data_IF_784740170325
#
_entry.id   IF_784740170325
#
_cell.length_a   1.000
_cell.length_b   1.000
_cell.length_c   1.000
_cell.angle_alpha   90.00
_cell.angle_beta   90.00
_cell.angle_gamma   90.00
#
_symmetry.space_group_name_H-M   'P 1'
#
loop_
_entity.id
_entity.type
_entity.pdbx_description
1 polymer ?
#
# COMPACT_ATOMS: atom_id res chain seq x y z
N UNK A 1 3.21 -4.09 -10.28
CA UNK A 1 4.20 -3.98 -8.87
C UNK A 1 3.46 -3.19 -7.77
N UNK A 2 3.57 -4.17 -6.97
CA UNK A 2 3.62 -4.31 -5.60
C UNK A 2 4.14 -3.15 -4.58
N UNK A 3 3.44 -1.66 -4.07
CA UNK A 3 4.04 -0.69 -3.80
C UNK A 3 3.28 -0.41 -2.14
N UNK A 4 4.24 0.06 -1.30
CA UNK A 4 3.47 0.46 -0.01
C UNK A 4 3.78 1.52 -0.10
N UNK A 5 2.77 2.76 0.60
CA UNK A 5 3.27 4.11 0.92
C UNK A 5 3.25 4.07 2.63
N UNK A 6 4.21 5.24 3.00
CA UNK A 6 3.96 5.67 4.48
C UNK A 6 3.80 7.43 3.91
N UNK A 7 3.37 8.05 5.03
CA UNK A 7 3.42 9.40 5.21
C UNK A 7 4.65 9.49 5.55
N UNK A 8 5.42 10.88 4.94
CA UNK A 8 6.55 11.58 5.58
C UNK A 8 5.90 12.34 6.47
N UNK A 9 6.77 12.10 7.82
CA UNK A 9 6.51 12.70 8.93
C UNK A 9 8.27 13.50 9.42
N UNK A 10 8.29 14.53 9.90
CA UNK A 10 9.16 15.05 10.63
C UNK A 10 9.67 14.30 11.89
N UNK A 11 10.85 14.20 11.58
CA UNK A 11 11.78 13.20 12.99
C UNK A 11 11.91 14.04 13.89
N UNK A 12 11.66 15.35 14.13
CA UNK A 12 11.22 16.65 15.60
C UNK A 12 10.16 15.92 16.12
N UNK A 13 9.05 15.38 15.88
CA UNK A 13 7.77 14.92 16.33
C UNK A 13 7.78 13.96 17.09
N UNK A 14 8.85 12.93 17.13
CA UNK A 14 8.94 11.78 17.55
C UNK A 14 9.15 12.05 19.05
N UNK A 15 9.59 12.71 19.67
CA UNK A 15 9.70 13.09 20.89
C UNK A 15 8.55 12.81 21.83
N UNK A 16 7.43 12.94 21.51
CA UNK A 16 6.01 12.73 22.43
C UNK A 16 5.30 11.82 21.48
N UNK A 17 6.42 10.46 21.25
CA UNK A 17 5.44 8.97 20.96
C UNK A 17 5.10 8.83 22.80
N UNK A 18 3.45 8.41 22.42
CA UNK A 18 2.55 7.84 23.21
C UNK A 18 3.05 6.38 23.50
N UNK A 19 2.51 5.88 24.54
CA UNK A 19 2.93 4.30 25.11
C UNK A 19 2.03 3.33 24.47
N UNK A 20 1.38 3.58 23.57
CA UNK A 20 0.15 2.80 23.00
C UNK A 20 1.09 2.04 21.34
N UNK A 21 1.27 0.84 21.40
CA UNK A 21 2.21 0.66 20.32
C UNK A 21 1.55 0.91 18.48
N UNK A 22 2.82 1.23 17.99
CA UNK A 22 2.43 1.57 16.24
C UNK A 22 1.97 0.74 15.88
N UNK A 23 0.54 0.91 15.55
CA UNK A 23 -0.31 -0.33 14.53
C UNK A 23 0.17 0.78 13.30
N UNK A 24 1.54 -0.01 12.87
CA UNK A 24 2.22 -0.31 11.38
C UNK A 24 1.07 -1.28 10.48
N UNK A 25 -0.11 -0.53 10.15
CA UNK A 25 -0.94 -0.59 9.20
C UNK A 25 -0.82 -0.61 7.43
N UNK A 26 0.54 -1.32 7.35
CA UNK A 26 1.11 -1.51 6.06
C UNK A 26 -0.15 -1.72 4.84
N UNK A 27 -0.93 -1.28 5.23
CA UNK A 27 -1.93 -1.95 3.42
C UNK A 27 -0.62 -1.79 1.92
N UNK A 28 -1.18 -3.37 1.57
CA UNK A 28 -0.33 -3.39 0.40
C UNK A 28 -1.36 -3.26 -0.83
N UNK A 29 -0.95 -2.20 -1.45
CA UNK A 29 -1.12 -1.92 -3.09
C UNK A 29 -0.61 -2.43 -3.56
N UNK A 30 -1.41 -2.87 -5.18
CA UNK A 30 -0.71 -2.80 -6.27
C UNK A 30 -1.02 -1.67 -7.16
N UNK A 31 -0.37 -1.11 -8.18
CA UNK A 31 -0.47 -0.35 -8.98
C UNK A 31 -0.72 -1.00 -10.53
N UNK A 32 -1.53 -0.76 -10.60
CA UNK A 32 -2.03 -0.79 -12.38
C UNK A 32 -2.10 0.25 -13.14
N UNK A 33 -1.40 0.06 -14.18
CA UNK A 33 -0.79 1.27 -15.11
C UNK A 33 -2.38 1.41 -16.14
N UNK A 34 -2.96 2.18 -16.54
CA UNK A 34 -3.70 2.19 -17.46
C UNK A 34 -3.74 3.08 -19.01
N UNK A 35 -2.82 4.10 -18.13
CA UNK A 35 -2.36 5.18 -19.59
C UNK A 35 -0.98 6.50 -19.23
N UNK A 36 -0.32 6.21 -20.02
CA UNK A 36 0.50 7.44 -19.20
C UNK A 36 0.26 8.18 -18.18
N UNK A 37 1.07 8.19 -17.56
CA UNK A 37 0.76 9.07 -15.60
C UNK A 37 -0.35 8.64 -15.31
N UNK A 38 -1.75 7.63 -15.45
CA UNK A 38 -2.83 7.10 -14.82
C UNK A 38 -2.68 5.54 -14.54
N UNK A 39 -3.15 5.51 -13.51
CA UNK A 39 -2.93 4.31 -12.42
C UNK A 39 -4.57 3.78 -11.97
N UNK A 40 -4.75 2.78 -11.84
CA UNK A 40 -5.69 1.93 -10.56
C UNK A 40 -4.82 1.68 -9.81
N UNK A 41 -5.35 1.57 -8.34
CA UNK A 41 -4.80 1.35 -6.94
C UNK A 41 -5.71 0.23 -6.69
N UNK A 42 -5.42 -0.74 -6.51
CA UNK A 42 -6.03 -2.38 -5.98
C UNK A 42 -5.25 -2.19 -4.47
N UNK A 43 -6.44 -2.72 -3.69
CA UNK A 43 -5.90 -3.53 -2.17
C UNK A 43 -5.60 -5.08 -2.44
N UNK A 44 -4.20 -5.14 -2.02
CA UNK A 44 -3.86 -6.81 -2.24
C UNK A 44 -4.71 -7.84 -1.24
N UNK A 45 -4.61 -7.00 -0.11
CA UNK A 45 -5.23 -8.27 0.59
C UNK A 45 -6.80 -7.88 0.49
N UNK A 46 -7.67 -6.93 -0.04
CA UNK A 46 -9.28 -6.57 -0.01
C UNK A 46 -9.49 -7.61 -1.13
N UNK A 47 -8.58 -7.12 -2.68
CA UNK A 47 -8.70 -7.37 -3.85
C UNK A 47 -9.85 -6.21 -4.31
N UNK A 48 -9.73 -5.13 -3.85
CA UNK A 48 -10.60 -4.41 -3.98
C UNK A 48 -9.93 -2.97 -4.78
N UNK A 49 -10.59 -2.20 -5.29
CA UNK A 49 -10.46 -0.96 -6.06
C UNK A 49 -10.38 0.28 -5.00
N UNK A 50 -9.48 1.49 -4.95
CA UNK A 50 -9.84 2.97 -4.10
C UNK A 50 -10.02 3.62 -5.86
N UNK A 51 -11.87 4.29 -5.26
CA UNK A 51 -12.07 5.08 -6.14
C UNK A 51 -12.42 6.41 -5.45
N UNK A 52 -12.26 7.50 -6.19
CA UNK A 52 -13.03 8.68 -5.79
C UNK A 52 -14.56 9.70 -6.15
N UNK A 53 -15.04 9.93 -5.57
CA UNK A 53 -16.25 10.60 -5.88
C UNK A 53 -16.08 11.54 -6.21
N UNK A 54 -16.93 12.15 -6.82
CA UNK A 54 -17.39 13.22 -7.53
C UNK A 54 -16.70 14.64 -6.55
N UNK A 55 -17.26 14.48 -5.34
CA UNK A 55 -17.23 15.06 -3.90
C UNK A 55 -15.63 14.89 -2.79
N UNK A 56 -14.89 14.09 -3.90
CA UNK A 56 -13.55 13.82 -3.36
C UNK A 56 -13.54 12.86 -2.09
N UNK A 57 -14.42 12.47 -1.95
CA UNK A 57 -14.44 11.45 -0.87
C UNK A 57 -14.37 9.49 -1.64
N UNK A 58 -13.28 9.45 -0.72
CA UNK A 58 -12.26 7.86 -1.60
C UNK A 58 -13.42 6.67 -0.55
N UNK A 59 -13.61 5.88 -1.25
CA UNK A 59 -13.63 4.57 -1.12
C UNK A 59 -13.41 3.44 -2.14
N UNK A 60 -14.31 2.62 -1.67
CA UNK A 60 -13.31 0.89 -1.72
C UNK A 60 -14.52 0.06 -2.55
N UNK A 61 -14.34 -0.28 -3.97
CA UNK A 61 -14.99 -0.73 -4.94
C UNK A 61 -14.36 -2.19 -5.15
N UNK A 62 -15.08 -3.37 -5.45
CA UNK A 62 -15.31 -4.38 -6.16
C UNK A 62 -14.46 -4.39 -7.37
N UNK A 63 -15.38 -3.81 -8.60
CA UNK A 63 -15.28 -3.24 -9.91
C UNK A 63 -14.44 -2.27 -10.09
N UNK A 64 -13.85 -1.58 -11.04
CA UNK A 64 -12.76 -0.85 -11.06
C UNK A 64 -13.66 0.03 -11.88
N UNK A 65 -14.49 1.25 -11.54
CA UNK A 65 -15.10 2.05 -12.48
C UNK A 65 -13.93 2.62 -13.15
N UNK A 66 -14.69 3.22 -14.33
CA UNK A 66 -13.68 3.64 -15.59
C UNK A 66 -13.23 5.01 -15.63
N UNK A 67 -14.23 5.67 -14.41
CA UNK A 67 -13.73 6.89 -14.52
C UNK A 67 -13.63 7.58 -12.77
N UNK A 68 -13.70 6.94 -11.85
CA UNK A 68 -13.57 7.23 -10.23
C UNK A 68 -12.42 6.39 -10.06
N UNK A 69 -12.06 5.74 -10.37
CA UNK A 69 -11.26 4.37 -10.20
C UNK A 69 -9.58 4.76 -10.73
N UNK A 70 -9.90 5.77 -11.79
CA UNK A 70 -8.40 6.31 -12.32
C UNK A 70 -7.52 7.55 -11.72
N UNK A 71 -6.65 7.42 -11.18
CA UNK A 71 -5.74 8.34 -10.77
C UNK A 71 -4.88 8.90 -11.61
N UNK A 72 -4.98 9.98 -11.97
CA UNK A 72 -3.35 11.11 -12.61
C UNK A 72 -2.76 10.80 -11.90
N UNK A 73 -1.47 10.37 -11.63
CA UNK A 73 0.18 10.46 -11.09
C UNK A 73 0.98 11.45 -11.75
N UNK A 74 1.22 12.12 -10.60
CA UNK A 74 2.31 13.05 -10.62
C UNK A 74 3.70 12.92 -9.83
N UNK A 75 4.58 12.93 -10.30
CA UNK A 75 5.90 12.67 -9.47
C UNK A 75 6.53 14.34 -9.20
N UNK A 76 6.64 14.76 -8.33
CA UNK A 76 7.23 15.70 -7.68
C UNK A 76 8.41 15.68 -6.76
N UNK A 77 9.53 16.07 -7.50
CA UNK A 77 10.62 16.11 -6.64
C UNK A 77 11.37 14.46 -6.20
N UNK A 78 10.63 14.10 -4.76
CA UNK A 78 10.64 12.83 -4.61
C UNK A 78 9.38 12.28 -4.26
N UNK A 79 8.50 12.45 -3.87
CA UNK A 79 7.27 12.33 -4.04
C UNK A 79 6.06 12.06 -5.10
N UNK A 80 5.10 11.23 -4.83
CA UNK A 80 4.34 10.69 -6.21
C UNK A 80 2.77 11.52 -5.54
N UNK A 81 2.01 12.39 -6.50
CA UNK A 81 0.69 12.17 -6.10
C UNK A 81 -0.07 11.71 -6.67
N UNK A 82 -1.77 11.57 -6.20
CA UNK A 82 -2.55 11.11 -7.25
C UNK A 82 -4.03 11.55 -6.97
N UNK A 83 -4.15 11.88 -8.52
CA UNK A 83 -5.69 12.77 -8.96
C UNK A 83 -6.49 12.22 -9.32
N UNK A 84 -7.91 12.85 -8.82
CA UNK A 84 -8.70 12.34 -9.76
C UNK A 84 -9.71 13.85 -9.60
N UNK A 85 -10.26 13.80 -11.15
CA UNK A 85 -10.97 15.34 -11.01
C UNK A 85 -9.95 16.42 -10.38
N UNK A 86 -10.99 17.26 -9.43
CA UNK A 86 -9.94 18.07 -8.74
C UNK A 86 -9.33 17.88 -7.62
N UNK A 87 -9.55 16.77 -7.57
CA UNK A 87 -9.10 16.21 -5.80
C UNK A 87 -8.09 15.11 -5.80
N UNK A 88 -7.02 15.19 -4.33
CA UNK A 88 -6.32 14.39 -4.48
C UNK A 88 -6.29 13.45 -3.30
N UNK A 89 -5.84 12.21 -3.33
CA UNK A 89 -5.74 11.54 -2.38
C UNK A 89 -4.59 11.89 -1.16
N UNK A 90 -5.41 12.11 -0.14
CA UNK A 90 -4.98 12.85 1.11
C UNK A 90 -5.26 12.16 2.31
N UNK A 91 -3.97 11.99 3.07
CA UNK A 91 -4.45 11.49 4.42
C UNK A 91 -3.77 12.82 5.71
N UNK A 92 -4.54 12.70 6.62
CA UNK A 92 -4.41 13.42 8.19
C UNK A 92 -2.67 12.77 8.54
N UNK A 93 -2.51 13.18 9.34
CA UNK A 93 -1.78 12.93 10.33
C UNK A 93 -2.56 11.91 11.73
N UNK A 94 -1.81 10.87 11.56
CA UNK A 94 -2.98 9.69 11.59
C UNK A 94 -3.64 8.82 10.95
N UNK A 95 -3.50 9.02 9.42
CA UNK A 95 -3.51 8.27 9.03
C UNK A 95 -5.01 7.90 8.30
N UNK A 96 -5.98 8.86 8.58
CA UNK A 96 -7.12 8.83 8.34
C UNK A 96 -7.42 9.60 6.73
N UNK A 97 -8.23 9.04 5.99
CA UNK A 97 -8.34 10.06 4.49
C UNK A 97 -9.01 11.56 4.93
N UNK A 98 -8.79 11.98 4.19
CA UNK A 98 -9.04 13.58 4.16
C UNK A 98 -9.49 13.98 2.39
N UNK A 99 -10.41 15.15 2.59
CA UNK A 99 -10.36 15.45 1.26
C UNK A 99 -9.61 16.94 1.29
N UNK A 100 -8.85 16.71 0.12
CA UNK A 100 -8.66 18.17 -0.63
C UNK A 100 -8.13 18.32 -2.02
N UNK A 101 -8.75 19.75 -2.27
CA UNK A 101 -8.85 19.91 -3.76
C UNK A 101 -7.76 20.51 -3.89
N UNK A 102 -7.29 20.92 -5.43
CA UNK A 102 -6.33 21.24 -5.82
C UNK A 102 -5.99 22.98 -5.96
N UNK A 103 -5.40 23.69 -6.10
CA UNK A 103 -5.16 25.13 -6.37
C UNK A 103 -5.82 25.78 -7.75
N UNK A 104 -5.87 26.52 -8.29
CA UNK A 104 -6.36 27.10 -9.31
C UNK A 104 -5.03 26.27 -10.55
N UNK A 105 -4.08 26.05 -10.32
CA UNK A 105 -3.08 25.38 -11.49
C UNK A 105 -3.10 23.95 -11.18
N UNK A 106 -4.14 23.30 -10.65
CA UNK A 106 -4.63 22.05 -10.17
C UNK A 106 -3.74 21.41 -9.66
N UNK A 107 -2.58 21.93 -8.76
CA UNK A 107 -1.76 21.22 -7.94
C UNK A 107 -1.73 21.22 -6.60
N UNK A 108 -1.30 20.42 -5.15
CA UNK A 108 -1.49 20.51 -4.43
C UNK A 108 0.04 20.48 -3.63
N UNK A 109 -0.05 21.68 -2.91
CA UNK A 109 1.51 21.62 -2.29
C UNK A 109 1.70 21.10 -0.41
N UNK A 110 0.23 20.37 -0.59
CA UNK A 110 -0.06 20.33 1.17
C UNK A 110 0.71 18.86 1.30
N UNK A 111 1.46 18.29 2.42
CA UNK A 111 2.11 17.50 3.08
C UNK A 111 1.27 15.73 2.79
N UNK A 112 0.46 16.55 3.35
CA UNK A 112 -1.09 15.05 3.13
C UNK A 112 -1.52 14.55 1.86
N UNK A 113 -0.95 15.10 0.92
CA UNK A 113 -1.07 14.77 -0.11
C UNK A 113 0.16 14.04 -1.35
N UNK A 114 1.66 13.56 -0.34
CA UNK A 114 2.56 13.38 -0.76
C UNK A 114 3.04 11.81 -0.33
N UNK A 115 3.10 11.36 -1.38
CA UNK A 115 3.54 9.91 -1.18
C UNK A 115 4.60 9.21 -1.40
N UNK A 116 5.74 8.63 -0.78
CA UNK A 116 6.61 7.95 -1.01
C UNK A 116 6.35 6.62 -1.19
N UNK A 117 6.92 6.03 -2.54
CA UNK A 117 7.09 4.60 -2.40
C UNK A 117 8.27 3.74 -2.17
N UNK A 118 7.51 3.18 -1.03
CA UNK A 118 8.39 2.33 -0.47
C UNK A 118 8.57 0.27 -1.53
N UNK A 119 9.86 0.69 -1.76
CA UNK A 119 10.44 -0.49 -2.36
C UNK A 119 10.49 -1.66 -1.59
N UNK A 120 9.55 -2.48 -1.41
CA UNK A 120 9.59 -4.12 -0.57
C UNK A 120 10.44 -4.40 -1.19
N UNK A 121 11.91 -4.35 -0.92
CA UNK A 121 12.63 -5.64 -1.63
C UNK A 121 12.05 -6.87 -0.80
N UNK A 122 12.35 -7.85 -1.63
CA UNK A 122 12.30 -9.54 -0.63
C UNK A 122 12.56 -9.84 0.30
N UNK A 123 12.01 -9.77 1.21
CA UNK A 123 12.66 -9.89 2.63
C UNK A 123 12.86 -11.44 2.67
N UNK A 124 14.10 -11.58 2.81
CA UNK A 124 14.62 -12.76 2.75
C UNK A 124 13.75 -13.44 4.12
N UNK A 125 12.85 -14.27 3.99
CA UNK A 125 12.64 -15.12 5.02
C UNK A 125 13.65 -15.76 6.10
N UNK A 126 14.13 -15.10 7.25
CA UNK A 126 15.17 -15.78 8.22
C UNK A 126 14.60 -16.82 8.71
N UNK A 127 14.42 -18.13 7.91
CA UNK A 127 14.21 -19.26 8.63
C UNK A 127 15.17 -19.13 10.05
N UNK A 128 13.94 -19.08 11.24
CA UNK A 128 14.85 -18.99 12.46
C UNK A 128 15.30 -19.78 12.67
N UNK A 129 16.54 -19.25 12.78
CA UNK A 129 17.90 -20.22 13.24
C UNK A 129 17.74 -19.91 14.49
N UNK A 130 17.84 -21.12 15.05
CA UNK A 130 17.57 -21.50 16.58
C UNK A 130 16.35 -21.74 17.32
N UNK A 131 15.06 -21.81 16.86
CA UNK A 131 14.26 -22.98 17.85
C UNK A 131 14.22 -24.16 17.95
N UNK A 132 14.98 -24.74 18.94
CA UNK A 132 14.57 -26.08 18.93
C UNK A 132 15.04 -26.93 17.89
N UNK A 133 16.56 -27.71 17.66
CA UNK A 133 17.06 -28.62 17.04
C UNK A 133 16.78 -30.03 18.09
N UNK A 134 15.72 -29.70 18.46
CA UNK A 134 15.12 -31.15 19.04
C UNK A 134 15.22 -32.52 17.88
N UNK A 135 15.99 -33.00 18.03
CA UNK A 135 15.96 -34.19 17.52
C UNK A 135 15.02 -34.65 16.97
N UNK A 136 14.04 -34.42 15.50
CA UNK A 136 13.11 -35.54 14.90
C UNK A 136 13.79 -36.59 14.59
N UNK A 137 14.31 -37.80 15.67
CA UNK A 137 14.60 -39.16 14.80
C UNK A 137 13.59 -40.12 13.93
N UNK A 138 12.67 -39.79 14.65
CA UNK A 138 11.33 -40.75 13.84
C UNK A 138 10.44 -40.35 13.03
N UNK A 139 10.71 -39.35 12.58
CA UNK A 139 9.65 -39.42 11.33
C UNK A 139 10.32 -39.95 10.16
N UNK A 140 9.73 -41.26 10.06
CA UNK A 140 9.70 -41.48 8.30
C UNK A 140 8.24 -41.41 7.42
N UNK A 141 8.14 -40.23 6.61
CA UNK A 141 6.96 -40.22 6.10
C UNK A 141 6.77 -41.01 5.19
N UNK A 142 5.81 -42.24 5.12
CA UNK A 142 5.37 -42.89 4.66
C UNK A 142 4.60 -42.13 3.25
N UNK A 143 4.96 -41.85 2.56
CA UNK A 143 4.70 -41.15 1.11
C UNK A 143 4.84 -41.43 0.05
N UNK A 144 5.79 -43.26 0.12
CA UNK A 144 6.12 -43.52 -1.38
C UNK A 144 5.73 -45.07 -0.94
N UNK A 145 4.57 -45.51 0.18
CA UNK A 145 4.17 -46.97 -0.01
C UNK A 145 3.30 -47.04 -0.71
N UNK A 146 3.40 -47.47 -2.07
CA UNK A 146 2.36 -47.61 -3.22
C UNK A 146 2.46 -47.39 -4.67
N UNK A 147 3.75 -46.56 -5.45
CA UNK A 147 4.17 -46.71 -6.96
C UNK A 147 4.78 -47.83 -6.97
N UNK A 148 3.91 -48.80 -7.31
CA UNK A 148 4.60 -50.45 -8.03
C UNK A 148 3.99 -49.99 -9.19
N UNK A 149 5.18 -50.16 -10.40
CA UNK A 149 5.32 -49.97 -11.72
C UNK A 149 4.15 -51.15 -11.86
N UNK A 150 2.87 -50.50 -13.35
CA UNK A 150 2.55 -51.03 -14.46
C UNK A 150 2.87 -50.70 -15.53
#
# INVERSE_FOLDING_TARGET
>A
MIVSFKLQTDPQTDQYAYPFGLFHFTAKLAMEVVDNCSVRIKGVATERYLAMGINGTLVSQIHPDQIRSIFRVQLEKEFFTFKNGDFFIALKHGGTTKKVRGNQNGRSNRRSTRFVLLDRKPRKRRFPSAVGLQRMKDFRPKLFEGLKNH
#
